data_IF_530060917820
#
_entry.id   IF_530060917820
#
_cell.length_a   1.000
_cell.length_b   1.000
_cell.length_c   1.000
_cell.angle_alpha   90.00
_cell.angle_beta   90.00
_cell.angle_gamma   90.00
#
_symmetry.space_group_name_H-M   'P 1'
#
loop_
_entity.id
_entity.type
_entity.pdbx_description
1 polymer ?
#
# COMPACT_ATOMS: atom_id res chain seq x y z
N UNK A 1 3.05 0.03 5.46
CA UNK A 1 2.46 -1.20 5.62
C UNK A 1 2.85 -2.31 4.72
N UNK A 2 2.39 -3.71 4.77
CA UNK A 2 2.31 -4.35 3.13
C UNK A 2 1.21 -3.83 2.22
N UNK A 3 1.31 -4.42 1.22
CA UNK A 3 0.36 -3.45 0.12
C UNK A 3 -0.96 -4.09 -0.04
N UNK A 4 -1.21 -5.36 0.38
CA UNK A 4 -2.42 -5.44 1.07
C UNK A 4 -3.24 -4.92 1.82
N UNK A 5 -2.80 -4.45 2.83
CA UNK A 5 -3.34 -3.38 3.58
C UNK A 5 -3.59 -1.91 2.83
N UNK A 6 -2.77 -1.20 2.06
CA UNK A 6 -2.83 -0.43 1.51
C UNK A 6 -4.06 -0.50 0.80
N UNK A 7 -4.37 -1.58 -0.31
CA UNK A 7 -5.36 -2.06 -1.43
C UNK A 7 -6.58 -1.88 -0.94
N UNK A 8 -6.65 -2.83 0.44
CA UNK A 8 -7.86 -2.84 1.10
C UNK A 8 -8.78 -1.54 1.43
N UNK A 9 -8.04 -0.88 2.01
CA UNK A 9 -8.08 0.29 3.00
C UNK A 9 -8.49 1.53 2.09
N UNK A 10 -7.89 1.40 0.56
CA UNK A 10 -8.25 2.49 -0.16
C UNK A 10 -9.32 2.01 -1.14
N UNK A 11 -9.43 0.15 -1.10
CA UNK A 11 -10.61 0.08 -1.82
C UNK A 11 -12.22 0.16 -0.80
N UNK A 12 -12.21 0.10 0.56
CA UNK A 12 -13.04 0.57 1.58
C UNK A 12 -13.11 2.09 1.46
N UNK A 13 -11.87 3.23 1.29
CA UNK A 13 -12.38 4.35 1.30
C UNK A 13 -13.32 4.76 -0.32
N UNK A 14 -12.63 4.02 -1.50
CA UNK A 14 -12.96 4.09 -2.84
C UNK A 14 -14.94 4.01 -2.51
N UNK A 15 -15.32 2.85 -1.78
CA UNK A 15 -16.63 2.44 -2.29
C UNK A 15 -17.79 3.29 -1.06
N UNK A 16 -17.01 4.57 -1.05
CA UNK A 16 -17.66 5.63 -0.02
C UNK A 16 -17.61 6.70 -1.22
N UNK A 17 -17.18 6.61 -2.46
CA UNK A 17 -17.26 7.52 -3.26
C UNK A 17 -17.70 6.94 -4.52
N UNK A 18 -18.60 6.09 -4.79
CA UNK A 18 -19.23 5.62 -5.72
C UNK A 18 -18.51 5.98 -7.24
N UNK A 19 -19.74 7.21 -7.10
CA UNK A 19 -19.06 7.93 -8.69
C UNK A 19 -18.46 9.20 -8.20
N UNK A 20 -17.53 9.59 -7.67
CA UNK A 20 -16.28 10.16 -7.37
C UNK A 20 -15.29 9.93 -7.39
N UNK A 21 -14.24 8.93 -8.97
CA UNK A 21 -13.54 8.34 -9.33
C UNK A 21 -11.88 8.97 -8.49
N UNK A 22 -12.07 10.69 -9.16
CA UNK A 22 -11.01 11.27 -8.71
C UNK A 22 -10.96 11.68 -7.14
N UNK A 23 -12.30 12.03 -6.50
CA UNK A 23 -12.25 11.71 -5.30
C UNK A 23 -11.43 10.57 -4.47
N UNK A 24 -12.28 9.31 -4.69
CA UNK A 24 -11.67 8.07 -4.62
C UNK A 24 -10.18 8.12 -4.55
N UNK A 25 -9.21 8.21 -5.78
CA UNK A 25 -7.70 8.18 -5.97
C UNK A 25 -7.30 9.04 -5.84
N UNK A 26 -7.55 10.28 -5.21
CA UNK A 26 -7.16 11.57 -3.84
C UNK A 26 -6.86 10.90 -2.56
N UNK A 27 -8.12 10.09 -1.90
CA UNK A 27 -8.62 9.44 -0.72
C UNK A 27 -7.66 8.44 0.09
N UNK A 28 -7.14 7.53 -1.02
CA UNK A 28 -6.58 6.46 -1.63
C UNK A 28 -5.47 6.81 -1.45
N UNK A 29 -4.75 7.59 -2.09
CA UNK A 29 -3.35 7.83 -2.21
C UNK A 29 -3.03 8.55 -1.17
N UNK A 30 -4.16 9.62 -0.64
CA UNK A 30 -3.52 10.04 1.26
C UNK A 30 -3.80 8.99 2.35
N UNK A 31 -4.85 8.18 2.16
CA UNK A 31 -5.37 7.24 3.10
C UNK A 31 -3.75 6.11 3.08
N UNK A 32 -2.92 5.91 2.62
CA UNK A 32 -2.00 5.05 2.52
C UNK A 32 -0.84 5.96 3.60
N UNK A 33 -0.56 7.29 3.28
CA UNK A 33 0.36 8.17 3.97
C UNK A 33 -0.32 7.72 5.93
N UNK A 34 -1.34 8.17 6.05
CA UNK A 34 -2.10 7.72 7.49
C UNK A 34 -2.14 6.36 7.81
N UNK A 35 -2.27 5.62 7.12
CA UNK A 35 -2.51 4.03 7.92
C UNK A 35 -0.41 3.84 7.85
N UNK A 36 0.18 4.20 7.35
CA UNK A 36 1.79 4.19 7.48
C UNK A 36 2.75 4.88 9.10
N UNK A 37 1.12 5.91 9.11
CA UNK A 37 1.60 6.41 10.95
C UNK A 37 1.77 5.96 11.88
N UNK A 38 1.04 4.73 11.90
CA UNK A 38 0.13 3.44 12.65
C UNK A 38 1.60 2.66 12.47
N UNK A 39 2.62 2.15 13.78
CA UNK A 39 2.95 0.96 13.86
C UNK A 39 2.96 -0.36 13.15
N UNK A 40 3.44 -0.74 12.35
CA UNK A 40 2.93 -1.97 11.54
C UNK A 40 4.48 -2.89 10.92
N UNK A 41 4.21 -3.78 10.06
CA UNK A 41 5.28 -4.61 9.76
C UNK A 41 5.48 -5.02 8.67
N UNK A 42 6.72 -5.07 7.91
CA UNK A 42 6.99 -5.25 6.37
C UNK A 42 7.59 -6.27 6.31
N UNK A 43 7.30 -7.21 5.13
CA UNK A 43 8.18 -8.46 5.13
C UNK A 43 9.86 -8.17 4.79
N UNK A 44 10.02 -8.98 5.01
CA UNK A 44 11.97 -8.73 4.26
C UNK A 44 12.43 -9.14 3.48
N UNK A 45 12.45 -8.22 2.58
CA UNK A 45 13.03 -7.66 1.23
C UNK A 45 14.95 -8.55 0.60
N UNK A 46 15.02 -9.40 -0.03
CA UNK A 46 16.41 -9.88 0.15
C UNK A 46 17.55 -9.06 -0.98
N UNK A 47 16.90 -7.93 -1.46
CA UNK A 47 17.74 -7.82 -2.95
C UNK A 47 17.73 -6.15 -3.09
N UNK A 48 16.04 -5.91 -2.59
CA UNK A 48 15.51 -4.59 -2.65
C UNK A 48 15.13 -3.71 -1.27
N UNK A 49 15.91 -2.73 -1.41
CA UNK A 49 15.73 -1.78 0.41
C UNK A 49 15.18 -0.66 -0.09
N UNK A 50 14.74 -0.20 0.65
CA UNK A 50 13.53 0.95 1.00
C UNK A 50 13.77 2.10 2.16
N UNK A 51 15.39 1.89 2.50
CA UNK A 51 15.15 2.17 4.05
C UNK A 51 16.08 3.97 3.71
N UNK A 52 15.73 4.40 5.03
CA UNK A 52 16.19 6.17 4.39
C UNK A 52 17.46 5.75 3.80
N UNK A 53 18.24 6.78 3.06
CA UNK A 53 19.12 6.23 1.73
C UNK A 53 19.34 5.06 1.24
N UNK A 54 18.82 4.28 1.37
CA UNK A 54 18.54 3.35 0.35
C UNK A 54 18.90 3.79 -1.24
N UNK A 55 19.60 2.66 -1.99
CA UNK A 55 19.59 3.08 -3.44
C UNK A 55 19.78 1.94 -3.99
N UNK A 56 19.08 1.33 -5.12
CA UNK A 56 18.86 0.26 -6.09
C UNK A 56 18.91 0.45 -7.34
N UNK A 57 19.63 1.17 -7.87
CA UNK A 57 20.69 1.10 -8.73
C UNK A 57 21.02 0.76 -9.58
N UNK A 58 21.92 -0.21 -8.26
CA UNK A 58 22.47 -1.61 -8.98
C UNK A 58 21.96 -2.85 -8.83
N UNK A 59 20.63 -2.95 -8.72
CA UNK A 59 19.84 -4.49 -8.70
C UNK A 59 20.21 -4.72 -9.67
N UNK A 60 20.76 -6.35 -9.53
CA UNK A 60 20.86 -7.20 -10.63
C UNK A 60 19.44 -8.13 -10.93
N UNK A 61 19.54 -8.66 -12.19
CA UNK A 61 18.35 -9.65 -12.23
C UNK A 61 18.76 -10.67 -11.86
N UNK A 62 18.73 -11.42 -10.24
CA UNK A 62 19.03 -12.58 -9.55
C UNK A 62 17.70 -13.43 -9.08
N UNK A 63 18.06 -14.22 -9.13
CA UNK A 63 16.83 -15.14 -8.58
C UNK A 63 16.25 -14.50 -6.77
N UNK A 64 16.93 -14.13 -6.27
CA UNK A 64 16.60 -13.04 -5.10
C UNK A 64 15.89 -11.49 -5.55
N UNK A 65 16.09 -10.85 -6.27
CA UNK A 65 15.21 -9.81 -6.75
C UNK A 65 14.45 -10.55 -7.43
N UNK A 66 14.54 -11.13 -8.73
CA UNK A 66 12.99 -11.90 -9.16
C UNK A 66 12.08 -12.37 -7.63
N UNK A 67 12.54 -13.02 -7.29
CA UNK A 67 11.49 -13.47 -5.57
C UNK A 67 10.91 -12.26 -5.01
N UNK A 68 11.46 -11.27 -4.20
CA UNK A 68 11.31 -9.67 -4.06
C UNK A 68 9.94 -9.38 -5.13
N UNK A 69 10.17 -9.45 -6.19
CA UNK A 69 9.07 -9.22 -7.19
C UNK A 69 8.30 -9.58 -7.07
N UNK A 70 8.25 -11.01 -7.01
CA UNK A 70 7.09 -11.62 -6.78
C UNK A 70 6.23 -11.79 -5.41
N UNK A 71 6.80 -11.51 -4.51
CA UNK A 71 6.24 -11.52 -3.17
C UNK A 71 5.59 -10.05 -3.03
N UNK A 72 6.35 -9.32 -3.72
CA UNK A 72 5.61 -8.21 -3.88
C UNK A 72 4.43 -8.05 -4.73
N UNK A 73 4.69 -8.38 -6.23
CA UNK A 73 3.30 -8.61 -6.92
C UNK A 73 2.20 -9.62 -6.47
N UNK A 74 2.42 -10.60 -5.74
CA UNK A 74 1.43 -11.55 -5.37
C UNK A 74 0.74 -10.80 -3.97
N UNK A 75 1.49 -10.15 -3.19
CA UNK A 75 1.16 -9.08 -2.11
C UNK A 75 -0.01 -8.48 -2.60
N UNK A 76 0.24 -7.57 -3.63
CA UNK A 76 -0.48 -5.97 -4.28
C UNK A 76 -1.38 -7.18 -5.03
N UNK A 77 -1.51 -8.15 -5.62
CA UNK A 77 -2.34 -8.49 -6.42
C UNK A 77 -3.32 -9.42 -5.58
N UNK A 78 -3.07 -9.87 -4.76
CA UNK A 78 -3.95 -10.81 -3.55
C UNK A 78 -4.65 -9.72 -2.71
N UNK A 79 -3.99 -8.29 -2.22
CA UNK A 79 -4.88 -6.95 -2.10
C UNK A 79 -5.97 -6.98 -2.92
N UNK A 80 -5.12 -6.38 -3.84
CA UNK A 80 -6.67 -5.47 -4.65
C UNK A 80 -7.74 -6.84 -5.33
N UNK A 81 -7.47 -8.10 -5.34
CA UNK A 81 -8.51 -9.62 -5.30
C UNK A 81 -9.14 -8.92 -4.67
N UNK A 82 -8.67 -9.09 -3.05
CA UNK A 82 -9.64 -8.88 -1.93
C UNK A 82 -10.52 -7.51 -2.17
N UNK A 83 -9.73 -6.41 -2.15
CA UNK A 83 -10.92 -5.44 -2.42
C UNK A 83 -11.70 -5.57 -3.16
N UNK A 84 -11.60 -6.09 -4.18
CA UNK A 84 -12.48 -5.89 -5.58
C UNK A 84 -13.89 -7.34 -5.11
N UNK A 85 -13.19 -8.37 -4.30
CA UNK A 85 -14.08 -9.39 -3.79
C UNK A 85 -15.06 -8.72 -2.67
N UNK A 86 -14.41 -8.13 -1.76
CA UNK A 86 -15.39 -7.50 -0.99
C UNK A 86 -16.54 -6.22 -1.31
N UNK A 87 -15.80 -5.47 -2.03
CA UNK A 87 -16.30 -3.73 -2.26
C UNK A 87 -17.22 -3.75 -3.39
N UNK A 88 -16.34 -4.15 -4.60
CA UNK A 88 -16.91 -4.37 -6.31
C UNK A 88 -18.13 -5.04 -6.48
N UNK A 89 -18.76 -5.55 -5.16
CA UNK A 89 -19.76 -6.25 -5.92
C UNK A 89 -21.31 -5.51 -5.64
N UNK A 90 -21.02 -4.73 -4.79
CA UNK A 90 -21.66 -3.79 -4.17
C UNK A 90 -21.93 -2.10 -4.79
N UNK A 91 -20.55 -1.90 -5.60
CA UNK A 91 -19.73 -0.70 -5.86
C UNK A 91 -19.39 -0.57 -7.12
N UNK A 92 -19.06 0.26 -7.64
CA UNK A 92 -18.18 0.57 -8.89
C UNK A 92 -17.37 0.30 -8.57
N UNK A 93 -16.91 -1.03 -9.82
CA UNK A 93 -15.75 -1.88 -9.87
C UNK A 93 -14.74 -1.05 -10.21
N UNK A 94 -14.55 0.31 -11.11
CA UNK A 94 -13.67 0.98 -11.55
C UNK A 94 -12.97 2.05 -10.64
N UNK A 95 -13.86 2.40 -9.28
CA UNK A 95 -13.70 3.14 -8.69
C UNK A 95 -13.23 2.46 -7.37
N UNK A 96 -13.38 1.06 -6.84
CA UNK A 96 -12.81 0.05 -6.31
C UNK A 96 -11.33 -0.12 -6.63
N UNK A 97 -11.07 -0.21 -8.08
CA UNK A 97 -9.52 -0.59 -8.66
C UNK A 97 -9.00 0.76 -8.21
N UNK A 98 -9.62 2.25 -8.40
CA UNK A 98 -8.76 3.73 -8.73
C UNK A 98 -8.08 3.72 -7.40
N UNK A 99 -9.19 3.93 -6.37
CA UNK A 99 -8.78 3.41 -4.59
C UNK A 99 -7.85 2.81 -4.19
N UNK A 100 -7.86 1.10 -4.65
CA UNK A 100 -7.21 0.51 -4.12
C UNK A 100 -5.52 0.73 -4.48
N UNK A 101 -5.50 0.49 -6.06
CA UNK A 101 -4.31 1.27 -7.00
C UNK A 101 -3.63 2.73 -6.19
N UNK A 102 -4.74 3.37 -5.96
CA UNK A 102 -4.07 5.07 -5.61
C UNK A 102 -2.91 4.52 -4.16
N UNK A 103 -3.72 3.70 -3.54
CA UNK A 103 -3.54 3.56 -2.01
C UNK A 103 -1.92 2.56 -1.79
N UNK A 104 -1.90 2.15 -3.05
CA UNK A 104 -0.61 1.30 -3.12
C UNK A 104 0.67 1.90 -3.95
N UNK A 105 0.08 3.30 -4.77
CA UNK A 105 0.91 3.76 -5.68
C UNK A 105 2.37 4.13 -5.08
N UNK A 106 2.01 4.67 -3.24
CA UNK A 106 3.12 5.59 -2.57
C UNK A 106 4.34 4.44 -2.89
N UNK A 107 4.34 3.63 -2.42
CA UNK A 107 5.68 2.62 -2.43
C UNK A 107 6.11 2.65 -3.50
N UNK A 108 5.14 1.89 -4.43
CA UNK A 108 6.20 1.93 -5.90
C UNK A 108 6.97 3.05 -6.47
N UNK A 109 6.16 4.65 -5.99
CA UNK A 109 7.12 5.64 -6.48
C UNK A 109 8.39 5.93 -5.08
N UNK A 110 7.89 5.26 -4.31
CA UNK A 110 9.24 4.96 -3.23
C UNK A 110 10.37 4.19 -3.65
N UNK A 111 9.98 2.67 -4.31
CA UNK A 111 10.78 1.88 -4.93
C UNK A 111 11.29 2.92 -6.37
N UNK A 112 10.58 3.50 -7.23
CA UNK A 112 10.88 4.10 -8.32
C UNK A 112 11.91 5.58 -7.63
N UNK A 113 11.61 6.45 -6.51
CA UNK A 113 12.70 7.16 -6.20
C UNK A 113 14.22 6.29 -5.63
N UNK A 114 14.45 5.22 -5.18
CA UNK A 114 15.68 4.62 -4.95
C UNK A 114 16.66 4.34 -6.35
N UNK A 115 15.91 4.52 -7.04
CA UNK A 115 16.79 4.19 -8.63
C UNK A 115 16.59 5.55 -9.12
N UNK A 116 16.21 6.36 -9.09
CA UNK A 116 15.64 8.16 -9.04
C UNK A 116 15.37 9.39 -8.53
N UNK A 117 16.35 9.27 -7.24
CA UNK A 117 16.09 10.50 -6.57
C UNK A 117 15.87 11.50 -6.78
N UNK A 118 15.28 12.46 -7.26
CA UNK A 118 15.52 13.64 -7.88
C UNK A 118 13.86 14.18 -8.20
N UNK A 119 13.25 15.38 -8.08
CA UNK A 119 12.72 16.63 -8.25
C UNK A 119 11.51 15.66 -6.64
N UNK A 120 10.09 15.81 -8.08
CA UNK A 120 9.10 15.48 -6.85
C UNK A 120 8.98 13.91 -6.23
N UNK A 121 9.84 13.02 -6.55
CA UNK A 121 9.99 11.78 -6.12
C UNK A 121 10.62 12.24 -4.68
N UNK A 122 11.98 12.97 -4.88
CA UNK A 122 12.01 13.23 -3.56
C UNK A 122 11.32 13.76 -2.24
N UNK A 123 10.73 14.65 -3.22
CA UNK A 123 9.60 15.76 -1.92
C UNK A 123 8.25 14.53 -1.46
N UNK A 124 8.05 14.06 -2.66
CA UNK A 124 7.38 12.79 -2.04
C UNK A 124 7.52 11.66 -0.67
N UNK A 125 9.13 11.33 -1.22
CA UNK A 125 9.76 10.55 -0.37
C UNK A 125 10.12 10.83 0.81
N UNK A 126 10.45 12.56 1.30
CA UNK A 126 10.84 13.25 2.42
C UNK A 126 9.60 12.98 3.22
N UNK A 127 8.16 13.63 2.30
CA UNK A 127 7.42 13.21 3.20
C UNK A 127 6.63 12.05 4.00
N UNK A 128 6.98 10.84 3.45
CA UNK A 128 6.72 9.48 3.42
C UNK A 128 7.24 9.40 4.30
N UNK A 129 8.80 9.57 4.38
CA UNK A 129 9.62 8.84 5.76
C UNK A 129 9.37 10.18 6.98
N UNK A 130 8.51 10.85 6.46
CA UNK A 130 8.43 12.04 7.94
C UNK A 130 6.92 11.82 8.74
N UNK A 131 5.92 11.19 7.77
CA UNK A 131 4.72 10.75 8.68
C UNK A 131 4.59 9.22 8.83
N UNK A 132 6.10 8.60 8.04
CA UNK A 132 6.00 6.90 8.51
C UNK A 132 6.28 6.39 10.24
N UNK A 133 5.19 5.55 10.53
CA UNK A 133 5.90 4.98 11.99
C UNK A 133 7.61 5.27 11.93
N UNK A 134 8.07 5.55 13.00
CA UNK A 134 9.57 5.25 13.90
C UNK A 134 9.19 3.78 14.41
N UNK A 135 8.25 3.13 14.00
CA UNK A 135 8.27 1.84 15.76
C UNK A 135 7.85 0.73 14.66
N UNK A 136 8.50 -0.47 14.48
CA UNK A 136 7.92 -1.66 13.76
C UNK A 136 7.67 -2.63 14.62
N UNK A 137 6.23 -3.11 14.04
CA UNK A 137 5.52 -4.65 14.91
C UNK A 137 6.79 -5.71 14.31
N UNK A 138 6.69 -6.82 15.10
CA UNK A 138 7.78 -8.06 14.93
C UNK A 138 7.03 -9.70 14.59
N UNK A 139 7.01 -10.18 13.76
CA UNK A 139 6.78 -11.53 13.68
C UNK A 139 5.27 -11.42 13.66
N UNK A 140 4.45 -12.65 14.62
CA UNK A 140 2.70 -12.78 14.40
C UNK A 140 2.26 -11.15 15.12
N UNK A 141 2.63 -10.74 15.74
CA UNK A 141 1.92 -9.73 16.36
C UNK A 141 1.83 -8.67 15.11
N UNK A 142 2.98 -8.29 14.56
CA UNK A 142 2.90 -7.62 13.37
C UNK A 142 1.79 -7.58 12.39
N UNK A 143 1.97 -9.01 11.68
CA UNK A 143 0.77 -9.61 10.71
C UNK A 143 -0.56 -9.69 11.17
N UNK A 144 -0.69 -9.85 12.76
CA UNK A 144 -1.96 -10.32 13.84
C UNK A 144 -2.71 -9.19 13.41
N UNK A 145 -2.05 -7.96 13.78
CA UNK A 145 -2.54 -6.22 14.06
C UNK A 145 -2.66 -5.93 12.91
N UNK A 146 -2.11 -6.07 11.68
CA UNK A 146 -2.58 -5.84 10.03
C UNK A 146 -3.39 -6.63 9.50
N UNK A 147 -3.69 -7.61 9.66
CA UNK A 147 -5.39 -8.62 9.30
C UNK A 147 -5.99 -7.80 10.57
N UNK A 148 -6.13 -8.21 11.22
CA UNK A 148 -7.33 -7.67 12.34
C UNK A 148 -7.34 -6.19 11.67
N UNK A 149 -6.55 -4.78 11.20
CA UNK A 149 -6.96 -3.41 10.98
C UNK A 149 -7.55 -3.95 9.94
N UNK A 150 -6.91 -4.53 8.83
CA UNK A 150 -7.83 -4.51 7.04
C UNK A 150 -9.45 -5.09 7.27
N UNK A 151 -9.40 -6.17 8.34
CA UNK A 151 -10.63 -6.86 8.74
C UNK A 151 -12.00 -5.40 9.22
N UNK A 152 -11.24 -5.08 10.33
CA UNK A 152 -11.57 -4.38 10.96
C UNK A 152 -12.47 -2.74 10.17
N UNK A 153 -11.66 -2.35 9.25
CA UNK A 153 -11.68 -1.25 8.28
C UNK A 153 -12.89 -1.80 7.10
N UNK A 154 -12.71 -3.13 6.67
CA UNK A 154 -13.29 -2.98 5.70
C UNK A 154 -14.91 -3.73 6.16
N UNK A 155 -15.17 -4.16 7.68
CA UNK A 155 -16.02 -4.49 8.59
C UNK A 155 -17.23 -2.96 8.27
N UNK A 156 -16.18 -1.74 8.99
CA UNK A 156 -16.60 -0.45 9.11
C UNK A 156 -17.50 -0.28 7.86
N UNK A 157 -16.33 -0.02 6.77
CA UNK A 157 -17.06 0.02 5.03
C UNK A 157 -18.31 -0.06 5.06
N UNK A 158 -18.19 -1.98 5.20
CA UNK A 158 -19.02 -2.06 4.94
C UNK A 158 -20.91 -1.94 5.64
N UNK A 159 -20.93 -1.22 6.70
CA UNK A 159 -21.90 -0.71 7.39
C UNK A 159 -22.14 0.08 7.23
N UNK A 160 -21.53 0.98 6.33
CA UNK A 160 -22.11 1.94 5.52
C UNK A 160 -22.86 1.98 3.89
N UNK A 161 -23.52 0.61 3.90
CA UNK A 161 -24.39 0.28 2.65
C UNK A 161 -25.02 -0.90 3.26
#
# INVERSE_FOLDING_TARGET
MILSTHAIVGGAIASLFPFHPAAAAFAGFASHFVIDAIPHWDYPLRSISLGKGATNRRLSFSTATLTDFAIIGFDACAGLGLALWIFAAEESFWTVVIGAFAAMLPDALQFLHTLYPRGLLHALQRFHWWIHSKRALKGLFGVGSQLAFAGMIAALARSFH
#
